data_IF_896686255682
#
_entry.id   IF_896686255682
#
_cell.length_a   1.000
_cell.length_b   1.000
_cell.length_c   1.000
_cell.angle_alpha   90.00
_cell.angle_beta   90.00
_cell.angle_gamma   90.00
#
_symmetry.space_group_name_H-M   'P 1'
#
loop_
_entity.id
_entity.type
_entity.pdbx_description
1 polymer ?
#
# COMPACT_ATOMS: atom_id res chain seq x y z
N UNK A 1 28.28 -1.86 6.69
CA UNK A 1 26.50 -2.49 6.88
C UNK A 1 25.68 -1.85 6.37
N UNK A 2 24.47 -2.52 5.77
CA UNK A 2 23.84 -2.30 5.09
C UNK A 2 22.70 -1.23 5.32
N UNK A 3 22.66 -0.28 4.49
CA UNK A 3 21.99 0.74 4.62
C UNK A 3 20.46 0.58 4.96
N UNK A 4 19.52 0.93 6.05
CA UNK A 4 17.97 0.89 5.92
C UNK A 4 16.87 1.02 4.58
N UNK A 5 16.16 0.46 4.93
CA UNK A 5 15.30 0.91 3.45
C UNK A 5 14.18 2.32 4.20
N UNK A 6 14.39 3.24 3.39
CA UNK A 6 13.00 3.98 3.58
C UNK A 6 11.79 4.23 2.98
N UNK A 7 10.80 4.42 3.66
CA UNK A 7 9.63 4.38 2.94
C UNK A 7 8.38 5.55 3.61
N UNK A 8 7.18 5.18 3.24
CA UNK A 8 6.41 6.35 4.02
C UNK A 8 4.93 5.21 3.78
N UNK A 9 4.10 5.54 4.60
CA UNK A 9 2.84 5.12 4.47
C UNK A 9 1.73 5.52 3.54
N UNK A 10 1.20 4.92 2.78
CA UNK A 10 0.98 5.32 1.30
C UNK A 10 -0.68 4.81 0.89
N UNK A 11 -1.41 5.17 0.55
CA UNK A 11 -2.76 4.59 0.13
C UNK A 11 -2.77 3.94 -1.01
N UNK A 12 -3.31 2.41 -0.22
CA UNK A 12 -3.82 1.40 -1.55
C UNK A 12 -4.92 1.30 -1.32
N UNK A 13 -6.02 2.45 -1.58
CA UNK A 13 -7.34 3.25 -1.77
C UNK A 13 -7.87 2.35 -3.38
N UNK A 14 -9.01 1.92 -3.34
CA UNK A 14 -9.66 1.47 -5.08
C UNK A 14 -8.78 0.23 -5.26
N UNK A 15 -7.24 -0.15 -5.11
CA UNK A 15 -6.28 -1.41 -5.80
C UNK A 15 -5.63 -1.35 -5.38
N UNK A 16 -4.59 -2.34 -4.81
CA UNK A 16 -3.13 -2.12 -3.90
C UNK A 16 -2.08 -1.60 -5.04
N UNK A 17 -1.93 -1.60 -6.01
CA UNK A 17 -1.10 -1.40 -6.90
C UNK A 17 -0.52 0.09 -6.94
N UNK A 18 -2.02 0.61 -6.94
CA UNK A 18 -1.97 2.12 -6.58
C UNK A 18 -1.21 2.64 -5.12
N UNK A 19 -0.46 2.27 -4.39
CA UNK A 19 0.29 2.00 -3.19
C UNK A 19 1.63 1.77 -3.88
N UNK A 20 1.74 1.10 -4.88
CA UNK A 20 3.01 0.72 -4.94
C UNK A 20 3.38 1.79 -5.95
N UNK A 21 2.67 2.29 -6.88
CA UNK A 21 2.19 3.40 -7.89
C UNK A 21 3.30 5.12 -6.86
N UNK A 22 2.23 5.61 -5.93
CA UNK A 22 2.66 6.23 -5.09
C UNK A 22 4.21 6.29 -4.62
N UNK A 23 4.52 4.94 -4.13
CA UNK A 23 5.84 5.02 -3.78
C UNK A 23 7.07 4.84 -4.20
N UNK A 24 6.92 4.25 -5.88
CA UNK A 24 7.85 4.86 -6.69
C UNK A 24 8.05 6.86 -6.90
N UNK A 25 6.67 6.92 -7.32
CA UNK A 25 6.77 8.48 -7.33
C UNK A 25 7.10 9.50 -6.41
N UNK A 26 7.58 8.83 -5.05
CA UNK A 26 8.04 9.48 -3.97
C UNK A 26 9.40 9.03 -3.25
N UNK A 27 9.84 8.03 -4.47
CA UNK A 27 11.30 7.26 -4.22
C UNK A 27 11.60 6.76 -2.66
N UNK A 28 10.59 5.81 -2.64
CA UNK A 28 10.31 4.87 -1.63
C UNK A 28 10.60 4.03 -1.85
N UNK A 29 11.65 2.82 -0.95
CA UNK A 29 12.18 1.97 -1.23
C UNK A 29 11.48 0.18 -0.38
N UNK A 30 10.62 0.89 0.83
CA UNK A 30 9.45 0.04 1.38
C UNK A 30 8.24 0.82 1.72
N UNK A 31 7.23 0.19 1.75
CA UNK A 31 5.45 0.76 1.77
C UNK A 31 5.19 0.15 3.05
N UNK A 32 4.11 0.87 3.78
CA UNK A 32 3.47 0.45 4.90
C UNK A 32 1.90 1.09 4.41
N UNK A 33 0.95 -0.01 4.13
CA UNK A 33 -0.58 0.49 3.92
C UNK A 33 -1.44 -0.27 5.09
N UNK A 34 -2.47 0.19 4.76
CA UNK A 34 -3.60 -0.34 5.66
C UNK A 34 -4.05 -1.55 4.49
N UNK A 35 -4.80 -2.97 5.82
CA UNK A 35 -5.27 -4.54 5.07
C UNK A 35 -6.72 -3.78 4.81
N UNK A 36 -7.26 -3.27 5.24
CA UNK A 36 -8.41 -3.02 5.51
C UNK A 36 -9.03 -1.02 5.21
N UNK A 37 -9.98 -0.74 5.63
CA UNK A 37 -10.63 0.58 6.09
C UNK A 37 -10.16 0.99 7.02
N UNK A 38 -9.62 1.44 7.85
CA UNK A 38 -9.30 2.10 9.31
C UNK A 38 -10.18 2.41 10.26
N UNK A 39 -11.67 2.70 8.93
CA UNK A 39 -12.54 3.35 9.37
C UNK A 39 -14.02 2.28 9.73
N UNK A 40 -13.75 1.41 9.17
CA UNK A 40 -14.71 0.33 9.37
C UNK A 40 -14.09 -1.07 9.87
N UNK A 41 -15.26 -1.98 10.12
CA UNK A 41 -14.97 -3.52 10.92
C UNK A 41 -15.05 -4.09 9.76
N UNK A 42 -15.85 -3.98 9.19
CA UNK A 42 -16.27 -5.12 7.44
C UNK A 42 -15.00 -5.19 7.21
N UNK A 43 -14.89 -5.94 6.71
CA UNK A 43 -13.58 -5.91 5.66
C UNK A 43 -14.20 -6.83 3.87
N UNK A 44 -13.82 -5.89 3.38
CA UNK A 44 -14.42 -6.88 1.91
C UNK A 44 -12.98 -7.41 1.38
N UNK A 45 -13.23 -8.57 0.66
CA UNK A 45 -12.16 -9.79 0.78
C UNK A 45 -11.77 -9.17 -0.91
N UNK A 46 -10.48 -9.37 -1.00
CA UNK A 46 -9.65 -8.72 -2.21
C UNK A 46 -10.48 -9.78 -3.64
N UNK A 47 -11.12 -9.07 -4.26
CA UNK A 47 -10.93 -10.27 -6.02
C UNK A 47 -9.68 -9.83 -6.45
N UNK A 48 -9.63 -11.19 -7.66
CA UNK A 48 -8.09 -10.81 -8.51
C UNK A 48 -8.20 -9.61 -9.28
N UNK A 49 -9.07 -9.19 -9.61
CA UNK A 49 -9.30 -7.52 -10.18
C UNK A 49 -8.73 -6.66 -9.05
N UNK A 50 -8.84 -6.75 -8.20
CA UNK A 50 -8.19 -5.51 -6.95
C UNK A 50 -6.14 -6.00 -6.87
N UNK A 51 -6.05 -6.67 -7.45
CA UNK A 51 -4.44 -7.17 -7.22
C UNK A 51 -3.40 -6.35 -8.45
N UNK A 52 -4.20 -6.17 -9.73
CA UNK A 52 -3.42 -5.73 -10.79
C UNK A 52 -3.86 -4.43 -10.83
#
# INVERSE_FOLDING_TARGET
>A
MPRPRIGAHVSAAVKLSNGILRAVEIGAECIQIFGASPRAWAVRGQAASDIE
#
